data_IF_565198072482
#
_entry.id   IF_565198072482
#
_cell.length_a   1.000
_cell.length_b   1.000
_cell.length_c   1.000
_cell.angle_alpha   90.00
_cell.angle_beta   90.00
_cell.angle_gamma   90.00
#
_symmetry.space_group_name_H-M   'P 1'
#
loop_
_entity.id
_entity.type
_entity.pdbx_description
1 polymer ?
#
# COMPACT_ATOMS: atom_id res chain seq x y z
N UNK A 1 9.54 -13.73 -17.49
CA UNK A 1 8.51 -13.77 -17.12
C UNK A 1 7.95 -12.49 -16.64
N UNK A 2 7.62 -11.20 -17.30
CA UNK A 2 6.67 -9.95 -17.40
C UNK A 2 5.58 -9.78 -16.93
N UNK A 3 5.10 -9.32 -15.65
CA UNK A 3 3.63 -9.60 -15.21
C UNK A 3 3.00 -7.71 -14.92
N UNK A 4 2.02 -7.90 -14.96
CA UNK A 4 1.23 -6.51 -14.69
C UNK A 4 0.22 -6.86 -13.83
N UNK A 5 0.20 -6.34 -12.75
CA UNK A 5 -1.01 -6.41 -12.00
C UNK A 5 -1.32 -5.22 -11.10
N UNK A 6 -2.99 -4.70 -11.39
CA UNK A 6 -3.81 -3.75 -11.14
C UNK A 6 -4.66 -4.38 -9.94
N UNK A 7 -4.68 -3.76 -8.74
CA UNK A 7 -5.92 -3.82 -8.20
C UNK A 7 -6.56 -2.54 -7.91
N UNK A 8 -8.02 -2.78 -7.30
CA UNK A 8 -8.57 -1.72 -7.10
C UNK A 8 -9.73 -2.18 -6.06
N UNK A 9 -9.93 -1.47 -5.15
CA UNK A 9 -10.92 -1.10 -3.82
C UNK A 9 -11.68 -0.03 -3.71
N UNK A 10 -12.74 -0.08 -3.96
CA UNK A 10 -13.71 0.90 -3.63
C UNK A 10 -14.95 1.02 -2.30
N UNK A 11 -15.23 1.85 -1.85
CA UNK A 11 -16.27 1.99 -0.27
C UNK A 11 -17.10 2.85 -0.79
N UNK A 12 -18.42 2.93 -0.53
CA UNK A 12 -18.99 3.88 -0.64
C UNK A 12 -19.65 3.91 1.06
N UNK A 13 -19.98 4.89 1.89
CA UNK A 13 -19.78 4.86 3.21
C UNK A 13 -21.80 5.68 3.08
N UNK A 14 -22.05 5.68 4.09
CA UNK A 14 -23.76 6.73 4.72
C UNK A 14 -23.05 7.48 5.56
N UNK A 15 -23.79 8.67 5.89
CA UNK A 15 -23.65 10.07 6.61
C UNK A 15 -23.20 9.49 8.38
N UNK A 16 -23.58 8.07 8.41
CA UNK A 16 -23.19 7.53 10.17
C UNK A 16 -22.32 6.27 9.98
N UNK A 17 -21.40 6.31 9.07
CA UNK A 17 -20.67 4.99 9.04
C UNK A 17 -19.51 5.19 10.63
N UNK A 18 -19.97 4.52 11.32
CA UNK A 18 -18.86 4.04 12.67
C UNK A 18 -17.33 3.79 11.97
N UNK A 19 -16.43 4.38 12.56
CA UNK A 19 -15.21 4.07 12.46
C UNK A 19 -14.24 2.66 12.25
N UNK A 20 -15.23 1.95 12.66
CA UNK A 20 -14.93 0.58 12.34
C UNK A 20 -15.44 -0.24 10.89
N UNK A 21 -15.54 0.90 10.05
CA UNK A 21 -16.22 0.37 9.13
C UNK A 21 -15.90 1.66 7.83
N UNK A 22 -15.00 2.30 8.69
CA UNK A 22 -14.52 3.53 7.16
C UNK A 22 -12.79 3.04 6.80
N UNK A 23 -12.57 3.16 5.25
CA UNK A 23 -11.66 2.89 4.70
C UNK A 23 -10.72 3.46 5.34
N UNK A 24 -9.26 3.14 5.23
CA UNK A 24 -8.21 3.56 5.84
C UNK A 24 -6.90 4.04 4.63
N UNK A 25 -6.36 4.70 4.32
CA UNK A 25 -5.39 5.25 3.33
C UNK A 25 -3.86 4.97 4.08
N UNK A 26 -3.24 4.23 3.36
CA UNK A 26 -2.08 4.09 4.19
C UNK A 26 -1.65 2.30 4.80
N UNK A 27 -1.20 1.26 4.24
CA UNK A 27 -0.80 0.43 4.81
C UNK A 27 1.00 -0.61 3.99
N UNK A 28 0.81 -1.45 4.28
CA UNK A 28 2.20 -2.44 4.09
C UNK A 28 1.73 -2.86 2.22
N UNK A 29 0.20 -2.68 2.21
CA UNK A 29 -0.34 -3.61 1.07
C UNK A 29 -0.88 -2.45 -0.29
N UNK A 30 -1.53 -1.20 0.52
CA UNK A 30 -1.99 -0.33 -0.21
C UNK A 30 -1.54 1.12 0.04
N UNK A 31 -0.98 2.31 -0.27
CA UNK A 31 -0.48 3.34 -0.27
C UNK A 31 1.10 3.17 0.71
N UNK A 32 1.58 1.99 0.36
CA UNK A 32 3.12 1.73 0.70
C UNK A 32 4.04 2.62 1.11
N UNK A 33 4.37 3.03 2.08
CA UNK A 33 5.73 4.06 2.47
C UNK A 33 4.79 5.07 3.48
N UNK A 34 3.75 5.07 3.59
CA UNK A 34 2.41 5.81 4.59
C UNK A 34 2.66 4.82 5.91
N UNK A 35 1.77 5.32 6.81
CA UNK A 35 1.53 4.82 7.90
C UNK A 35 0.15 4.01 7.93
N UNK A 36 -0.42 3.21 9.06
CA UNK A 36 -1.37 2.88 9.18
C UNK A 36 -2.75 3.12 9.31
N UNK A 37 -3.63 3.56 8.12
CA UNK A 37 -4.42 4.52 8.23
C UNK A 37 -4.31 5.97 8.36
N UNK A 38 -3.33 6.53 7.91
CA UNK A 38 -2.61 8.09 7.76
C UNK A 38 -4.22 9.07 7.64
N UNK A 39 -5.05 8.02 7.05
CA UNK A 39 -6.34 9.30 6.69
C UNK A 39 -7.38 8.11 6.62
N UNK A 40 -8.69 8.16 7.28
CA UNK A 40 -10.04 7.41 7.38
C UNK A 40 -11.19 8.44 6.84
N UNK A 41 -12.18 7.49 6.20
CA UNK A 41 -12.84 8.31 5.40
C UNK A 41 -14.14 6.78 5.35
N UNK A 42 -15.53 7.70 5.09
CA UNK A 42 -16.50 6.94 4.98
C UNK A 42 -16.61 6.26 3.45
N UNK A 43 -16.46 7.36 2.61
CA UNK A 43 -16.12 7.02 1.07
C UNK A 43 -14.56 6.82 0.99
N UNK A 44 -14.24 6.14 -0.19
CA UNK A 44 -13.07 5.98 -0.82
C UNK A 44 -12.52 4.97 -1.75
N UNK A 45 -11.36 5.27 -2.28
CA UNK A 45 -11.12 4.36 -3.47
C UNK A 45 -9.87 4.06 -3.19
N UNK A 46 -9.14 3.31 -3.55
CA UNK A 46 -7.46 2.93 -3.49
C UNK A 46 -7.43 2.05 -5.15
N UNK A 47 -6.48 2.43 -5.26
CA UNK A 47 -5.78 1.96 -6.60
C UNK A 47 -4.17 1.31 -6.59
N UNK A 48 -3.74 0.59 -6.92
CA UNK A 48 -2.29 -0.26 -7.12
C UNK A 48 -2.10 -0.53 -8.48
N UNK A 49 -0.80 -0.13 -8.83
CA UNK A 49 -0.24 -0.66 -10.10
C UNK A 49 0.82 -1.12 -9.70
N UNK A 50 0.92 -2.57 -9.82
CA UNK A 50 2.72 -2.73 -9.84
C UNK A 50 3.23 -3.78 -11.12
N UNK A 51 4.75 -3.48 -11.56
CA UNK A 51 5.34 -4.40 -12.71
C UNK A 51 6.08 -5.03 -11.76
N UNK A 52 6.11 -6.25 -12.35
CA UNK A 52 7.23 -7.28 -11.90
C UNK A 52 7.92 -8.02 -12.91
N UNK A 53 9.19 -8.58 -12.60
CA UNK A 53 9.80 -9.38 -13.44
C UNK A 53 10.56 -10.53 -12.56
N UNK A 54 9.72 -11.92 -13.06
CA UNK A 54 10.52 -13.38 -12.20
C UNK A 54 11.91 -13.81 -13.16
N UNK A 55 13.10 -13.54 -12.60
CA UNK A 55 13.95 -14.20 -12.81
C UNK A 55 14.59 -15.55 -12.08
N UNK A 56 15.18 -16.47 -13.08
CA UNK A 56 14.73 -18.19 -12.35
C UNK A 56 16.25 -18.22 -12.47
N UNK A 57 16.88 -18.11 -11.28
CA UNK A 57 18.57 -19.00 -11.28
C UNK A 57 18.61 -19.91 -11.79
N UNK A 58 19.59 -20.74 -12.20
CA UNK A 58 20.20 -21.99 -12.33
C UNK A 58 20.84 -22.07 -11.67
N UNK A 59 20.54 -21.93 -9.78
CA UNK A 59 21.07 -22.43 -8.50
C UNK A 59 20.40 -23.15 -7.54
N UNK A 60 20.96 -24.02 -7.10
CA UNK A 60 19.38 -24.89 -5.99
C UNK A 60 19.74 -24.21 -4.79
N UNK A 61 19.84 -23.32 -4.32
CA UNK A 61 19.79 -22.02 -3.05
C UNK A 61 19.07 -21.15 -3.71
N UNK A 62 18.22 -20.65 -4.66
CA UNK A 62 17.87 -19.53 -5.07
C UNK A 62 16.61 -19.92 -6.22
N UNK A 63 15.41 -20.31 -5.65
CA UNK A 63 14.36 -20.76 -6.99
C UNK A 63 14.09 -19.32 -7.75
N UNK A 64 13.76 -18.39 -6.83
CA UNK A 64 13.50 -17.17 -7.75
C UNK A 64 13.48 -15.89 -7.41
N UNK A 65 13.74 -14.40 -8.21
CA UNK A 65 14.11 -13.45 -7.61
C UNK A 65 12.96 -12.33 -8.71
N UNK A 66 12.41 -11.99 -8.24
CA UNK A 66 11.34 -11.32 -8.68
C UNK A 66 11.12 -9.56 -8.26
N UNK A 67 12.21 -8.27 -9.13
CA UNK A 67 12.38 -7.25 -9.09
C UNK A 67 10.86 -6.88 -9.27
N UNK A 68 10.54 -5.87 -8.60
CA UNK A 68 8.89 -5.08 -8.91
C UNK A 68 9.34 -3.65 -8.77
N UNK A 69 8.21 -3.05 -9.81
CA UNK A 69 8.12 -1.54 -9.03
C UNK A 69 6.64 -1.45 -9.32
N UNK A 70 5.87 -0.15 -8.41
CA UNK A 70 5.13 0.44 -8.16
C UNK A 70 4.68 1.40 -7.79
N UNK A 71 3.11 2.15 -8.27
CA UNK A 71 2.39 3.14 -7.89
C UNK A 71 1.17 3.07 -7.07
N UNK A 72 1.36 3.43 -6.14
CA UNK A 72 -0.17 3.25 -5.10
C UNK A 72 -0.89 4.57 -5.60
N UNK A 73 -2.45 4.80 -5.27
CA UNK A 73 -3.55 6.37 -5.19
C UNK A 73 -4.18 5.77 -3.79
N UNK A 74 -4.33 6.92 -3.41
CA UNK A 74 -5.85 6.71 -2.92
C UNK A 74 -6.52 7.85 -2.46
N UNK A 75 -7.85 7.63 -2.22
CA UNK A 75 -8.72 8.74 -2.04
C UNK A 75 -9.74 8.88 -1.13
N UNK A 76 -9.59 9.37 0.20
CA UNK A 76 -11.57 9.17 0.92
C UNK A 76 -11.95 10.55 1.01
N UNK A 77 -13.20 10.36 1.09
CA UNK A 77 -14.00 11.46 1.68
C UNK A 77 -14.60 10.84 3.05
N UNK A 78 -14.84 12.47 3.56
CA UNK A 78 -16.04 12.04 4.67
C UNK A 78 -17.17 13.25 4.77
N UNK A 79 -18.43 12.92 4.89
CA UNK A 79 -19.26 13.47 5.18
C UNK A 79 -19.30 14.79 6.09
N UNK A 80 -19.48 15.96 5.96
CA UNK A 80 -19.29 17.16 6.78
C UNK A 80 -19.81 16.72 8.12
N UNK A 81 -21.11 15.85 8.18
CA UNK A 81 -21.36 15.55 10.16
C UNK A 81 -20.06 14.82 11.03
N UNK A 82 -19.44 14.44 9.85
CA UNK A 82 -18.00 13.54 10.53
C UNK A 82 -16.54 13.84 10.51
N UNK A 83 -16.92 15.02 9.11
CA UNK A 83 -15.44 15.86 9.34
C UNK A 83 -15.40 17.16 10.33
N UNK A 84 -16.88 17.37 11.17
CA UNK A 84 -16.76 18.79 11.86
C UNK A 84 -16.44 18.31 13.21
N UNK A 85 -16.76 17.28 14.03
CA UNK A 85 -16.68 16.45 14.94
C UNK A 85 -15.21 15.70 15.41
N UNK A 86 -14.54 15.37 14.78
CA UNK A 86 -13.52 14.67 14.62
C UNK A 86 -11.94 15.36 14.48
N UNK A 87 -12.40 16.58 13.94
CA UNK A 87 -11.13 17.09 13.19
C UNK A 87 -10.79 16.45 11.63
N UNK A 88 -11.59 15.78 11.01
CA UNK A 88 -10.89 15.15 9.97
C UNK A 88 -10.96 16.16 8.88
N UNK A 89 -10.59 15.60 7.73
CA UNK A 89 -10.66 16.77 6.84
C UNK A 89 -11.36 16.11 5.76
N UNK A 90 -12.47 16.65 4.89
CA UNK A 90 -13.48 16.39 4.04
C UNK A 90 -13.22 15.51 3.33
N UNK A 91 -12.16 16.05 2.64
CA UNK A 91 -11.46 15.16 1.45
C UNK A 91 -9.70 14.87 1.66
N UNK A 92 -9.46 13.80 1.74
CA UNK A 92 -8.13 13.61 1.42
C UNK A 92 -7.54 12.35 0.45
N UNK A 93 -6.45 12.77 -0.12
CA UNK A 93 -5.59 11.72 -1.12
C UNK A 93 -3.91 11.81 -0.82
N UNK A 94 -3.57 10.36 -0.91
CA UNK A 94 -2.23 9.97 -0.85
C UNK A 94 -1.77 9.49 -1.73
N UNK A 95 -0.71 9.36 -2.79
CA UNK A 95 0.24 8.51 -3.59
C UNK A 95 1.26 8.78 -3.44
N UNK A 96 1.80 7.16 -3.58
CA UNK A 96 3.55 6.44 -3.12
C UNK A 96 3.82 6.19 -4.61
N UNK A 97 5.33 5.29 -4.38
CA UNK A 97 5.78 4.70 -5.46
C UNK A 97 6.54 4.07 -4.86
N UNK A 98 7.23 3.02 -5.33
CA UNK A 98 8.76 2.19 -4.63
C UNK A 98 8.69 1.30 -5.80
N UNK A 99 9.96 0.44 -5.24
CA UNK A 99 10.19 -0.59 -5.75
C UNK A 99 10.91 -1.59 -5.15
N UNK A 100 10.80 -3.01 -5.62
CA UNK A 100 11.27 -4.02 -4.21
C UNK A 100 11.67 -5.53 -4.45
N UNK A 101 11.85 -5.83 -4.13
CA UNK A 101 12.24 -7.51 -4.48
C UNK A 101 11.62 -8.46 -3.74
N UNK A 102 11.35 -9.66 -4.52
CA UNK A 102 11.10 -11.12 -4.03
C UNK A 102 11.75 -12.23 -4.21
N UNK A 103 11.92 -13.29 -3.12
CA UNK A 103 13.04 -14.13 -3.46
C UNK A 103 12.70 -15.31 -2.60
N UNK A 104 12.31 -16.33 -3.58
CA UNK A 104 12.19 -17.54 -2.92
C UNK A 104 13.72 -18.20 -3.06
N UNK A 105 14.22 -18.95 -1.72
CA UNK A 105 14.90 -19.73 -1.17
C UNK A 105 14.78 -21.21 -0.86
N UNK A 106 15.05 -22.22 -1.46
CA UNK A 106 15.17 -23.55 -1.21
C UNK A 106 14.17 -24.14 -0.65
N UNK A 107 13.03 -23.38 -1.98
CA UNK A 107 11.44 -23.65 -1.97
C UNK A 107 10.78 -23.73 -0.72
N UNK A 108 11.23 -23.02 0.19
CA UNK A 108 10.63 -22.47 1.69
C UNK A 108 10.68 -21.44 1.95
N UNK A 109 11.99 -20.50 1.94
CA UNK A 109 11.58 -19.31 2.69
C UNK A 109 11.54 -18.41 1.38
N UNK A 110 10.59 -17.46 1.92
CA UNK A 110 10.26 -15.84 1.13
C UNK A 110 10.58 -15.42 1.93
N UNK A 111 11.24 -14.26 1.14
CA UNK A 111 12.22 -12.77 1.84
C UNK A 111 11.37 -11.27 0.56
N UNK A 112 10.58 -10.72 0.97
CA UNK A 112 9.84 -9.62 0.17
C UNK A 112 10.39 -8.17 0.84
N UNK A 113 11.13 -7.83 0.10
CA UNK A 113 11.49 -6.24 0.43
C UNK A 113 11.66 -4.83 -0.56
N UNK A 114 10.54 -3.77 0.32
CA UNK A 114 10.76 -3.36 -0.70
C UNK A 114 10.31 -1.63 0.16
N UNK A 115 11.04 -0.48 -0.76
CA UNK A 115 10.90 0.88 -0.18
C UNK A 115 9.67 1.09 -1.18
N UNK A 116 9.04 1.67 -0.24
CA UNK A 116 7.96 2.92 -0.28
C UNK A 116 8.36 4.39 -0.38
N UNK A 117 8.04 5.34 -1.14
CA UNK A 117 7.87 6.37 -1.50
C UNK A 117 6.79 7.16 -1.58
N UNK A 118 6.74 8.27 -0.17
CA UNK A 118 5.30 9.45 -0.15
C UNK A 118 5.34 9.86 -1.00
N UNK A 119 4.39 10.48 -2.14
CA UNK A 119 4.93 11.48 -2.68
C UNK A 119 3.90 12.82 -2.66
N UNK A 120 2.65 12.78 -1.83
CA UNK A 120 1.97 13.61 -0.81
C UNK A 120 1.89 13.62 0.56
N UNK A 121 1.78 15.24 0.93
CA UNK A 121 1.41 15.15 2.41
C UNK A 121 0.90 14.60 3.29
N UNK A 122 1.12 14.26 4.08
CA UNK A 122 0.40 13.06 5.24
C UNK A 122 -0.99 14.32 6.09
N UNK A 123 -1.22 13.63 7.11
CA UNK A 123 -2.49 14.32 7.85
C UNK A 123 -1.37 15.42 8.90
N UNK A 124 0.22 15.72 8.66
CA UNK A 124 0.67 17.20 9.64
C UNK A 124 0.78 17.94 8.55
N UNK A 125 0.78 17.70 7.13
CA UNK A 125 0.79 18.74 5.88
C UNK A 125 2.34 18.60 5.72
N UNK A 126 3.14 17.42 5.84
CA UNK A 126 4.42 17.14 5.59
C UNK A 126 4.13 15.93 4.43
N UNK A 127 5.25 15.82 3.67
CA UNK A 127 5.06 14.63 3.14
C UNK A 127 6.08 13.73 3.64
N UNK A 128 6.00 12.49 4.47
CA UNK A 128 6.73 11.37 5.34
C UNK A 128 8.38 10.77 4.70
N UNK A 129 9.00 11.07 4.96
CA UNK A 129 10.32 10.06 4.78
C UNK A 129 10.36 9.04 3.84
N UNK A 130 10.83 8.54 2.62
CA UNK A 130 10.68 6.88 2.43
C UNK A 130 10.55 5.83 3.83
N UNK A 131 10.00 5.00 3.12
CA UNK A 131 9.88 3.31 4.03
C UNK A 131 10.71 2.36 3.49
N UNK A 132 11.34 1.49 4.42
CA UNK A 132 11.74 0.37 4.00
C UNK A 132 11.21 -0.61 4.72
N UNK A 133 10.38 -1.45 4.32
CA UNK A 133 9.96 -2.82 4.49
C UNK A 133 10.50 -4.59 4.29
N UNK A 134 10.56 -5.08 5.04
CA UNK A 134 11.06 -6.39 5.41
C UNK A 134 10.22 -7.70 5.71
N UNK A 135 9.84 -8.69 4.89
CA UNK A 135 9.12 -9.74 5.49
C UNK A 135 10.33 -10.87 5.53
N UNK A 136 9.83 -11.49 6.41
CA UNK A 136 10.65 -13.03 5.86
C UNK A 136 9.25 -14.03 6.53
N UNK A 137 9.12 -14.88 5.72
CA UNK A 137 8.30 -16.31 5.46
C UNK A 137 8.95 -17.19 5.61
N UNK A 138 8.52 -18.61 6.64
CA UNK A 138 8.70 -19.94 6.16
C UNK A 138 7.97 -20.86 6.33
N UNK A 139 8.31 -21.70 5.72
CA UNK A 139 7.34 -22.90 4.98
C UNK A 139 7.80 -24.70 5.03
N UNK A 140 6.98 -25.48 5.72
CA UNK A 140 7.72 -26.85 5.43
C UNK A 140 6.70 -27.51 4.90
#
# INVERSE_FOLDING_TARGET
HTELLFEFMGQLGTKHTPSAKMIGLGSETFLRGYENATFIGASGVIASAEIAHAYYPQNHAVNSVTPFAFFDFGSVQNDSSNATNDGRPKNDSLASTGVGLRMTIFDQANVDGFVGVPLMADATGQTPSPRLYIRLSWGW
#
